data_IF_261435077674
#
_entry.id   IF_261435077674
#
_cell.length_a   1.000
_cell.length_b   1.000
_cell.length_c   1.000
_cell.angle_alpha   90.00
_cell.angle_beta   90.00
_cell.angle_gamma   90.00
#
_symmetry.space_group_name_H-M   'P 1'
#
loop_
_entity.id
_entity.type
_entity.pdbx_description
1 polymer ?
#
# COMPACT_ATOMS: atom_id res chain seq x y z
N UNK A 1 -61.99 37.97 -23.60
CA UNK A 1 -60.64 38.04 -24.33
C UNK A 1 -59.86 38.33 -23.12
N UNK A 2 -59.89 39.52 -22.36
CA UNK A 2 -58.33 39.58 -21.53
C UNK A 2 -58.56 39.19 -19.96
N UNK A 3 -59.50 38.36 -19.90
CA UNK A 3 -59.42 37.28 -18.34
C UNK A 3 -58.63 36.10 -18.77
N UNK A 4 -58.80 35.68 -19.69
CA UNK A 4 -58.16 34.09 -20.40
C UNK A 4 -56.58 34.31 -20.87
N UNK A 5 -56.37 35.45 -21.15
CA UNK A 5 -55.63 36.06 -21.74
C UNK A 5 -54.58 36.00 -20.37
N UNK A 6 -54.90 36.66 -19.03
CA UNK A 6 -54.38 36.68 -17.70
C UNK A 6 -54.27 35.48 -17.56
N UNK A 7 -54.75 34.90 -17.14
CA UNK A 7 -55.07 33.16 -16.64
C UNK A 7 -53.97 32.68 -17.42
N UNK A 8 -53.91 32.64 -18.64
CA UNK A 8 -52.74 31.69 -19.72
C UNK A 8 -51.52 32.51 -19.02
N UNK A 9 -51.39 33.72 -18.84
CA UNK A 9 -49.91 34.37 -19.10
C UNK A 9 -49.47 33.84 -16.74
N UNK A 10 -50.27 33.98 -15.91
CA UNK A 10 -49.87 33.31 -14.56
C UNK A 10 -49.55 32.28 -14.24
N UNK A 11 -50.27 30.90 -15.58
CA UNK A 11 -49.87 29.53 -15.81
C UNK A 11 -48.97 29.49 -16.22
N UNK A 12 -47.95 30.26 -17.32
CA UNK A 12 -47.23 30.14 -17.96
C UNK A 12 -45.56 30.45 -16.92
N UNK A 13 -46.31 31.34 -16.17
CA UNK A 13 -45.16 32.23 -15.42
C UNK A 13 -44.67 31.10 -14.27
N UNK A 14 -46.16 30.64 -13.64
CA UNK A 14 -45.98 29.68 -12.21
C UNK A 14 -44.96 28.31 -12.90
N UNK A 15 -45.81 27.88 -14.00
CA UNK A 15 -44.98 26.62 -14.63
C UNK A 15 -43.11 27.18 -14.99
N UNK A 16 -42.79 28.48 -15.61
CA UNK A 16 -41.49 28.65 -15.82
C UNK A 16 -40.89 28.95 -14.13
N UNK A 17 -41.32 29.44 -13.33
CA UNK A 17 -40.68 29.63 -12.11
C UNK A 17 -40.98 27.98 -11.28
N UNK A 18 -41.54 27.07 -11.53
CA UNK A 18 -41.84 25.79 -11.07
C UNK A 18 -40.30 25.21 -11.71
N UNK A 19 -39.99 25.39 -12.72
CA UNK A 19 -39.17 24.86 -14.02
C UNK A 19 -38.40 25.44 -13.56
N UNK A 20 -37.74 26.30 -13.42
CA UNK A 20 -36.44 26.98 -13.07
C UNK A 20 -35.90 26.81 -11.79
N UNK A 21 -37.29 26.79 -10.77
CA UNK A 21 -36.77 25.89 -9.20
C UNK A 21 -36.28 24.77 -9.28
N UNK A 22 -37.01 23.71 -9.59
CA UNK A 22 -36.52 22.24 -10.23
C UNK A 22 -35.15 22.11 -10.55
N UNK A 23 -34.74 23.10 -11.74
CA UNK A 23 -33.42 22.92 -12.32
C UNK A 23 -32.47 23.41 -11.27
N UNK A 24 -32.77 24.43 -10.79
CA UNK A 24 -31.99 25.05 -9.69
C UNK A 24 -31.60 24.06 -8.29
N UNK A 25 -32.77 23.49 -7.86
CA UNK A 25 -32.54 22.20 -6.85
C UNK A 25 -31.71 21.34 -7.49
N UNK A 26 -31.54 21.09 -9.01
CA UNK A 26 -30.73 19.97 -9.44
C UNK A 26 -29.53 20.24 -9.79
N UNK A 27 -29.20 21.43 -10.38
CA UNK A 27 -28.08 21.70 -10.66
C UNK A 27 -26.91 22.05 -8.65
N UNK A 28 -27.98 22.16 -8.02
CA UNK A 28 -27.19 22.54 -6.60
C UNK A 28 -26.93 21.29 -6.32
N UNK A 29 -27.72 19.91 -6.49
CA UNK A 29 -27.80 18.77 -5.85
C UNK A 29 -26.26 18.21 -6.64
N UNK A 30 -26.32 17.97 -8.26
CA UNK A 30 -25.17 17.62 -9.06
C UNK A 30 -24.14 18.54 -7.99
N UNK A 31 -24.11 20.19 -7.45
CA UNK A 31 -22.64 19.97 -7.52
C UNK A 31 -22.26 19.63 -6.73
N UNK A 32 -23.17 19.60 -4.99
CA UNK A 32 -23.26 18.38 -3.68
C UNK A 32 -22.30 17.59 -3.76
N UNK A 33 -22.97 16.90 -4.70
CA UNK A 33 -22.83 14.80 -5.11
C UNK A 33 -21.27 15.16 -6.04
N UNK A 34 -20.91 16.09 -6.51
CA UNK A 34 -19.87 16.29 -6.80
C UNK A 34 -18.56 16.69 -6.42
N UNK A 35 -18.91 17.64 -5.65
CA UNK A 35 -17.97 18.05 -4.48
C UNK A 35 -17.29 17.19 -3.22
N UNK A 36 -18.24 16.11 -3.41
CA UNK A 36 -17.79 15.10 -1.95
C UNK A 36 -16.79 14.19 -2.39
N UNK A 37 -15.94 14.16 -1.65
CA UNK A 37 -14.86 12.63 -1.87
C UNK A 37 -15.28 11.21 -1.63
N UNK A 38 -16.39 11.72 -1.13
CA UNK A 38 -17.28 9.72 -1.10
C UNK A 38 -17.70 9.89 -2.44
N UNK A 39 -17.48 8.26 -2.46
CA UNK A 39 -18.30 7.60 -3.66
C UNK A 39 -19.82 6.95 -3.30
N UNK A 40 -21.28 7.77 -4.02
CA UNK A 40 -22.23 7.08 -3.96
C UNK A 40 -22.84 6.61 -4.67
N UNK A 41 -23.89 6.01 -4.64
CA UNK A 41 -24.28 5.20 -5.65
C UNK A 41 -25.94 5.08 -5.53
N UNK A 42 -26.99 5.83 -6.41
CA UNK A 42 -28.27 5.85 -5.78
C UNK A 42 -28.74 4.20 -6.82
N UNK A 43 -29.38 3.50 -6.11
CA UNK A 43 -30.20 2.78 -6.45
C UNK A 43 -32.24 2.64 -6.51
N UNK A 44 -32.83 1.83 -7.31
CA UNK A 44 -34.05 1.99 -7.10
C UNK A 44 -34.60 0.82 -6.26
N UNK A 45 -35.80 0.86 -6.20
CA UNK A 45 -36.26 -0.31 -5.16
C UNK A 45 -36.05 -2.02 -5.75
N UNK A 46 -35.35 -2.12 -6.48
CA UNK A 46 -35.31 -3.74 -7.24
C UNK A 46 -33.94 -3.62 -7.11
N UNK A 47 -33.08 -2.38 -6.77
CA UNK A 47 -31.62 -3.14 -6.42
C UNK A 47 -30.53 -2.42 -7.78
N UNK A 48 -31.18 -1.62 -8.86
CA UNK A 48 -30.32 -1.52 -9.95
C UNK A 48 -30.17 0.16 -10.05
N UNK A 49 -28.71 0.53 -10.70
CA UNK A 49 -28.52 1.73 -10.22
C UNK A 49 -29.01 2.83 -11.39
N UNK A 50 -29.02 3.81 -10.46
CA UNK A 50 -29.92 5.37 -11.04
C UNK A 50 -28.51 5.95 -11.37
N UNK A 51 -27.53 6.20 -10.63
CA UNK A 51 -27.07 7.01 -10.20
C UNK A 51 -25.32 6.42 -10.12
N UNK A 52 -24.65 7.12 -10.33
CA UNK A 52 -23.38 6.97 -9.47
C UNK A 52 -22.65 8.90 -9.43
N UNK A 53 -22.09 9.22 -8.61
CA UNK A 53 -21.20 10.24 -8.60
C UNK A 53 -19.65 10.17 -9.22
N UNK A 54 -19.38 11.52 -9.21
CA UNK A 54 -17.77 11.30 -9.66
C UNK A 54 -16.99 11.05 -8.86
N UNK A 55 -17.17 10.54 -8.16
CA UNK A 55 -16.17 10.12 -6.82
C UNK A 55 -15.93 8.69 -6.94
N UNK A 56 -17.47 7.77 -6.96
CA UNK A 56 -17.99 6.78 -7.11
C UNK A 56 -16.91 6.00 -8.58
N UNK A 57 -17.37 7.01 -10.01
CA UNK A 57 -16.70 6.40 -10.67
C UNK A 57 -15.29 6.26 -10.79
N UNK A 58 -14.69 7.41 -10.15
CA UNK A 58 -13.10 7.18 -9.79
C UNK A 58 -12.71 5.68 -9.20
N UNK A 59 -13.15 5.45 -7.66
CA UNK A 59 -13.20 4.72 -6.61
C UNK A 59 -13.25 3.41 -7.45
N UNK A 60 -14.46 2.85 -8.44
CA UNK A 60 -14.40 1.92 -8.54
C UNK A 60 -13.87 1.76 -10.12
N UNK A 61 -13.33 2.48 -10.54
CA UNK A 61 -12.78 2.53 -12.07
C UNK A 61 -13.72 2.06 -12.93
N UNK A 62 -14.91 2.98 -13.12
CA UNK A 62 -16.09 2.69 -14.02
C UNK A 62 -15.44 3.82 -15.08
N UNK A 63 -15.17 3.52 -16.30
CA UNK A 63 -14.88 4.09 -17.93
C UNK A 63 -16.05 4.74 -18.32
N UNK A 64 -17.35 4.40 -17.77
CA UNK A 64 -18.55 5.50 -18.09
C UNK A 64 -19.65 5.02 -17.23
N UNK A 65 -21.04 6.00 -16.95
CA UNK A 65 -21.94 5.45 -16.08
C UNK A 65 -22.28 4.14 -16.43
N UNK A 66 -22.97 3.51 -15.48
CA UNK A 66 -23.15 2.10 -15.89
C UNK A 66 -24.89 2.17 -16.59
N UNK A 67 -25.29 1.38 -17.84
CA UNK A 67 -26.51 1.71 -18.42
C UNK A 67 -27.27 1.12 -17.52
N UNK A 68 -28.47 1.88 -17.94
CA UNK A 68 -29.47 1.99 -17.03
C UNK A 68 -30.41 0.23 -17.31
N UNK A 69 -30.70 -0.12 -15.84
CA UNK A 69 -30.94 -1.86 -15.61
C UNK A 69 -30.00 -2.63 -15.02
N UNK A 70 -28.92 -1.84 -14.75
CA UNK A 70 -27.98 -2.85 -13.94
C UNK A 70 -28.03 -2.75 -12.39
N UNK A 71 -28.16 -4.07 -12.01
CA UNK A 71 -28.05 -4.41 -11.06
C UNK A 71 -26.68 -4.10 -9.93
N UNK A 72 -26.79 -3.72 -8.22
CA UNK A 72 -25.14 -3.05 -8.03
C UNK A 72 -24.54 -3.96 -7.68
N UNK A 73 -24.71 -5.32 -7.84
CA UNK A 73 -23.93 -6.73 -7.40
C UNK A 73 -23.01 -7.51 -9.12
N UNK A 74 -23.40 -6.44 -10.30
CA UNK A 74 -23.34 -6.53 -11.42
C UNK A 74 -21.77 -5.84 -11.62
N UNK A 75 -22.58 -4.18 -11.44
CA UNK A 75 -21.77 -3.27 -10.98
C UNK A 75 -20.07 -3.33 -10.31
N UNK A 76 -20.36 -3.98 -9.15
CA UNK A 76 -19.40 -3.87 -7.83
C UNK A 76 -20.07 -5.24 -7.16
N UNK A 77 -19.66 -6.67 -7.56
CA UNK A 77 -20.38 -8.15 -6.65
C UNK A 77 -19.67 -8.30 -5.51
N UNK A 78 -18.76 -7.20 -4.81
CA UNK A 78 -18.03 -7.08 -3.51
C UNK A 78 -19.21 -6.64 -2.72
N UNK A 79 -19.92 -5.64 -3.29
CA UNK A 79 -20.71 -4.81 -2.51
C UNK A 79 -22.30 -5.95 -2.65
N UNK A 80 -22.72 -6.76 -3.13
CA UNK A 80 -23.65 -7.84 -2.90
C UNK A 80 -23.78 -8.52 -1.82
N UNK A 81 -22.99 -8.98 -1.08
CA UNK A 81 -23.55 -9.69 0.64
C UNK A 81 -23.77 -8.48 0.89
N UNK A 82 -23.14 -7.24 1.26
CA UNK A 82 -23.55 -6.50 2.39
C UNK A 82 -24.77 -5.45 1.94
N UNK A 83 -25.26 -5.76 0.78
CA UNK A 83 -26.93 -5.54 0.15
C UNK A 83 -28.06 -6.04 0.45
N UNK A 84 -27.73 -7.72 0.42
CA UNK A 84 -28.22 -8.62 0.46
C UNK A 84 -28.81 -8.81 2.09
N UNK A 85 -27.36 -8.49 3.09
CA UNK A 85 -27.53 -8.20 4.65
C UNK A 85 -28.97 -7.19 4.86
N UNK A 86 -28.46 -6.06 4.17
CA UNK A 86 -29.90 -4.90 4.25
C UNK A 86 -30.93 -5.12 4.03
N UNK A 87 -31.90 -6.51 3.17
CA UNK A 87 -33.14 -6.83 2.87
C UNK A 87 -33.49 -7.57 3.71
N UNK A 88 -32.29 -7.64 5.16
CA UNK A 88 -32.69 -9.09 5.54
C UNK A 88 -33.22 -7.79 7.31
N UNK A 89 -32.27 -7.18 7.65
CA UNK A 89 -32.72 -6.66 8.93
C UNK A 89 -32.93 -5.24 8.42
N UNK A 90 -34.20 -4.84 8.93
CA UNK A 90 -35.25 -3.59 8.07
C UNK A 90 -35.04 -2.67 9.55
N UNK A 91 -34.40 -1.26 8.53
CA UNK A 91 -34.23 -0.23 8.93
C UNK A 91 -33.19 0.38 9.73
N UNK A 92 -32.29 -0.89 9.26
CA UNK A 92 -31.03 -0.65 10.06
C UNK A 92 -29.76 0.11 8.99
N UNK A 93 -29.15 1.33 8.86
CA UNK A 93 -28.04 1.79 7.84
C UNK A 93 -27.21 0.62 8.19
N UNK A 94 -26.58 -0.42 7.22
CA UNK A 94 -25.45 -1.24 7.46
C UNK A 94 -24.10 -0.40 7.11
N UNK A 95 -23.02 -0.21 7.62
CA UNK A 95 -22.07 0.01 7.58
C UNK A 95 -20.73 -1.50 8.14
N UNK A 96 -20.10 -1.48 7.12
CA UNK A 96 -19.11 -2.42 6.93
C UNK A 96 -18.10 -2.48 6.01
N UNK A 97 -16.47 -2.32 6.33
CA UNK A 97 -15.66 -2.77 5.57
C UNK A 97 -15.43 -3.42 4.33
N UNK A 98 -15.19 -3.46 3.36
CA UNK A 98 -15.31 -3.98 2.37
C UNK A 98 -14.06 -4.15 1.58
N UNK A 99 -13.15 -4.82 1.36
CA UNK A 99 -11.79 -4.91 0.09
C UNK A 99 -11.95 -4.83 -1.23
N UNK A 100 -11.62 -3.80 -2.41
CA UNK A 100 -11.38 -4.43 -3.42
C UNK A 100 -10.22 -4.66 -3.88
N UNK A 101 -10.30 -5.85 -5.11
CA UNK A 101 -8.66 -5.52 -5.87
C UNK A 101 -9.11 -5.00 -6.84
N UNK A 102 -8.44 -3.87 -7.36
CA UNK A 102 -8.86 -2.81 -8.83
C UNK A 102 -7.36 -2.91 -9.28
N UNK A 103 -7.11 -3.32 -10.68
CA UNK A 103 -5.57 -2.73 -10.77
C UNK A 103 -4.70 -3.07 -10.21
N UNK A 104 -4.66 -4.37 -9.65
CA UNK A 104 -3.44 -5.03 -8.82
C UNK A 104 -3.36 -4.24 -7.47
N UNK A 105 -4.10 -3.03 -6.95
CA UNK A 105 -4.06 -2.66 -6.00
C UNK A 105 -5.41 -2.92 -4.90
N UNK A 106 -5.00 -3.37 -3.62
CA UNK A 106 -5.74 -3.92 -2.45
C UNK A 106 -6.46 -2.81 -1.99
N UNK A 107 -7.67 -2.20 -2.01
CA UNK A 107 -7.92 -1.27 -1.49
C UNK A 107 -9.13 -1.37 0.02
N UNK A 108 -9.18 -0.42 0.34
CA UNK A 108 -10.49 -1.04 1.54
C UNK A 108 -11.26 -0.14 1.88
N UNK A 109 -12.64 -0.40 1.52
CA UNK A 109 -13.47 1.05 1.07
C UNK A 109 -14.89 0.45 2.31
N UNK A 110 -14.66 1.78 3.22
CA UNK A 110 -15.86 1.79 4.52
C UNK A 110 -17.18 2.17 3.46
N UNK A 111 -18.03 0.71 3.43
CA UNK A 111 -19.25 1.12 2.59
C UNK A 111 -20.51 1.22 3.61
N UNK A 112 -21.58 2.52 3.95
CA UNK A 112 -22.37 2.46 4.22
C UNK A 112 -24.04 2.09 3.26
N UNK A 113 -24.40 1.71 3.40
CA UNK A 113 -25.91 1.08 2.71
C UNK A 113 -27.44 1.17 3.81
N UNK A 114 -27.89 2.52 2.86
CA UNK A 114 -29.24 2.36 4.20
C UNK A 114 -30.48 2.65 2.94
N UNK A 115 -31.63 2.71 2.95
CA UNK A 115 -33.33 2.60 2.68
C UNK A 115 -33.51 3.81 2.42
N UNK A 116 -33.98 4.70 1.19
CA UNK A 116 -34.65 5.67 0.73
C UNK A 116 -36.20 5.78 0.85
N UNK A 117 -36.74 6.11 1.82
CA UNK A 117 -38.50 6.02 1.78
C UNK A 117 -38.80 7.22 1.26
N UNK A 118 -40.18 6.90 0.83
CA UNK A 118 -40.97 7.60 0.31
C UNK A 118 -41.70 8.26 0.92
N UNK A 119 -42.81 9.31 0.19
CA UNK A 119 -43.28 10.53 1.23
C UNK A 119 -44.43 9.05 1.88
N UNK A 120 -45.04 8.55 1.56
CA UNK A 120 -45.96 7.14 2.13
C UNK A 120 -45.26 6.09 2.83
N UNK A 121 -43.97 6.55 3.34
CA UNK A 121 -42.97 5.59 3.94
C UNK A 121 -42.46 4.23 3.42
N UNK A 122 -42.90 3.93 2.10
CA UNK A 122 -42.41 2.76 1.70
C UNK A 122 -41.01 3.09 0.91
N UNK A 123 -40.02 1.74 0.43
CA UNK A 123 -38.95 1.85 -0.13
C UNK A 123 -39.15 2.70 -1.31
N UNK A 124 -38.56 3.60 -1.56
CA UNK A 124 -38.02 3.79 -2.54
C UNK A 124 -36.95 3.45 -3.48
N UNK A 125 -36.05 2.74 -2.90
CA UNK A 125 -34.72 2.56 -3.47
C UNK A 125 -33.88 2.76 -2.24
N UNK A 126 -32.68 2.66 -2.84
CA UNK A 126 -31.24 2.60 -1.51
C UNK A 126 -30.19 3.77 -1.92
N UNK A 127 -29.60 4.41 -0.62
CA UNK A 127 -28.23 4.29 -0.70
C UNK A 127 -26.87 3.88 -0.83
N UNK A 128 -25.75 3.98 -1.49
CA UNK A 128 -25.05 3.53 -1.26
C UNK A 128 -23.44 4.40 -1.09
N UNK A 129 -23.19 4.91 0.42
CA UNK A 129 -22.07 5.20 0.19
C UNK A 129 -20.74 4.97 0.82
N UNK A 130 -19.75 4.98 0.57
CA UNK A 130 -18.24 4.47 0.30
C UNK A 130 -17.21 5.57 0.13
N UNK A 131 -16.31 5.60 1.03
CA UNK A 131 -14.98 6.70 1.19
C UNK A 131 -13.70 5.12 1.55
N UNK A 132 -12.94 5.69 0.86
CA UNK A 132 -11.20 5.12 0.73
C UNK A 132 -10.72 5.04 2.01
N UNK A 133 -10.71 4.25 2.56
CA UNK A 133 -10.13 4.40 4.40
C UNK A 133 -9.00 2.96 4.35
N UNK A 134 -8.41 3.08 3.05
CA UNK A 134 -6.86 1.94 3.00
C UNK A 134 -5.89 2.87 3.87
N UNK A 135 -5.71 4.03 3.73
CA UNK A 135 -4.77 4.50 4.41
C UNK A 135 -4.62 4.40 5.71
N UNK A 136 -6.15 4.75 6.34
CA UNK A 136 -6.30 4.63 7.69
C UNK A 136 -6.57 3.63 7.92
N UNK A 137 -6.82 2.53 7.36
CA UNK A 137 -6.95 1.03 7.96
C UNK A 137 -5.17 0.30 8.29
N UNK A 138 -4.54 0.65 6.97
CA UNK A 138 -3.61 0.51 7.00
C UNK A 138 -2.58 1.17 8.47
N UNK A 139 -2.77 2.11 8.59
CA UNK A 139 -2.01 3.22 9.63
C UNK A 139 -2.49 2.79 10.76
N UNK A 140 -3.60 2.62 10.96
CA UNK A 140 -4.43 1.93 12.47
C UNK A 140 -3.92 -0.01 12.85
N UNK A 141 -3.36 -0.47 11.45
CA UNK A 141 -3.16 -2.05 11.87
C UNK A 141 -1.66 -1.90 12.01
N UNK A 142 -0.77 -0.70 11.31
CA UNK A 142 1.02 -0.88 11.39
C UNK A 142 0.49 0.08 13.18
N UNK A 143 -0.26 0.87 13.77
CA UNK A 143 0.18 1.24 14.81
C UNK A 143 -0.30 0.11 16.08
N UNK A 144 -1.35 -0.65 15.73
CA UNK A 144 -1.46 -1.69 16.91
C UNK A 144 -0.68 -2.83 16.66
N UNK A 145 -0.08 -3.30 15.55
CA UNK A 145 1.29 -4.04 15.23
C UNK A 145 2.52 -3.05 16.23
N UNK A 146 2.76 -2.42 15.98
CA UNK A 146 3.80 -1.68 16.84
C UNK A 146 4.70 -2.35 18.11
N UNK A 147 2.93 -2.15 19.10
CA UNK A 147 3.76 -2.15 20.44
C UNK A 147 3.39 -3.71 20.89
N UNK A 148 2.64 -4.74 19.84
CA UNK A 148 2.06 -5.97 19.94
C UNK A 148 4.44 -6.88 19.56
N UNK A 149 4.23 -5.84 18.02
CA UNK A 149 6.03 -6.46 17.63
C UNK A 149 7.11 -6.15 18.56
N UNK A 150 7.25 -4.83 19.50
CA UNK A 150 8.60 -4.45 20.34
C UNK A 150 7.91 -5.89 21.37
N UNK A 151 6.84 -5.89 22.08
CA UNK A 151 6.78 -6.92 23.03
C UNK A 151 7.26 -8.50 22.76
N UNK A 152 6.88 -9.05 21.41
CA UNK A 152 7.40 -10.25 20.84
C UNK A 152 8.70 -10.06 20.72
N UNK A 153 9.53 -8.85 19.90
CA UNK A 153 11.22 -8.82 19.73
C UNK A 153 11.85 -8.91 21.27
N UNK A 154 11.20 -8.29 22.20
CA UNK A 154 11.47 -8.44 23.57
C UNK A 154 11.61 -10.04 23.91
N UNK A 155 10.97 -10.54 23.57
CA UNK A 155 10.89 -11.95 24.48
C UNK A 155 11.13 -13.20 23.44
N UNK A 156 11.62 -12.74 22.05
CA UNK A 156 12.23 -13.72 21.62
C UNK A 156 13.47 -13.40 21.74
N UNK A 157 14.05 -12.15 21.92
CA UNK A 157 15.45 -11.81 21.97
C UNK A 157 16.26 -12.51 23.41
N UNK A 158 15.18 -12.80 24.64
CA UNK A 158 15.48 -13.02 26.10
C UNK A 158 16.25 -14.48 25.96
N UNK A 159 15.63 -15.48 25.33
CA UNK A 159 16.26 -17.14 25.22
C UNK A 159 16.95 -16.98 24.26
N UNK A 160 17.24 -16.22 22.84
CA UNK A 160 18.35 -16.23 22.08
C UNK A 160 19.50 -16.17 22.66
N UNK A 161 19.66 -15.50 23.82
CA UNK A 161 21.09 -14.58 24.44
C UNK A 161 21.14 -16.04 25.38
N UNK A 162 20.87 -16.76 25.99
CA UNK A 162 21.40 -17.85 26.81
C UNK A 162 21.85 -18.97 25.91
N UNK A 163 20.88 -19.30 24.59
CA UNK A 163 20.94 -20.36 23.81
C UNK A 163 22.57 -20.01 22.95
N UNK A 164 22.68 -18.87 22.63
CA UNK A 164 24.29 -18.36 21.77
C UNK A 164 25.11 -18.95 23.13
N UNK A 165 25.16 -18.03 24.09
CA UNK A 165 26.44 -17.96 25.15
C UNK A 165 26.37 -19.66 25.37
N UNK A 166 25.29 -20.66 25.65
CA UNK A 166 25.17 -22.16 25.97
C UNK A 166 25.99 -22.74 24.79
N UNK A 167 25.83 -22.82 23.29
CA UNK A 167 26.60 -23.40 22.61
C UNK A 167 28.25 -22.90 22.24
N UNK A 168 28.46 -21.82 22.49
CA UNK A 168 29.55 -20.84 22.84
C UNK A 168 30.73 -21.76 23.84
N UNK A 169 29.86 -21.70 25.14
CA UNK A 169 30.81 -22.64 26.46
C UNK A 169 30.24 -24.38 26.17
N UNK A 170 29.86 -24.66 25.57
CA UNK A 170 29.74 -26.22 25.09
C UNK A 170 30.85 -26.65 24.31
N UNK A 171 31.05 -25.87 22.88
CA UNK A 171 32.10 -25.32 22.17
C UNK A 171 33.41 -25.03 23.12
N UNK A 172 33.74 -24.60 23.75
CA UNK A 172 34.99 -24.00 24.48
C UNK A 172 35.51 -24.84 25.55
N UNK A 173 34.48 -25.71 26.04
CA UNK A 173 34.25 -26.64 26.99
C UNK A 173 34.96 -28.22 26.68
N UNK A 174 33.91 -28.39 25.90
CA UNK A 174 34.33 -29.67 25.69
C UNK A 174 35.07 -30.15 24.11
N UNK A 175 35.60 -29.33 23.63
CA UNK A 175 36.50 -29.34 22.35
C UNK A 175 37.25 -30.24 22.61
N UNK A 176 38.14 -30.59 23.78
CA UNK A 176 39.38 -31.31 24.30
C UNK A 176 38.51 -32.78 24.75
N UNK A 177 37.18 -32.77 25.05
CA UNK A 177 36.77 -34.20 25.81
C UNK A 177 36.29 -35.06 24.70
N UNK A 178 35.95 -34.92 23.54
CA UNK A 178 34.65 -35.61 22.79
C UNK A 178 35.57 -36.09 22.02
N UNK A 179 35.77 -37.41 21.18
CA UNK A 179 35.96 -37.61 20.18
C UNK A 179 36.16 -37.64 18.84
N UNK A 180 35.23 -36.18 18.28
CA UNK A 180 35.32 -35.66 17.60
C UNK A 180 35.22 -33.97 17.92
N UNK A 181 36.20 -33.25 17.82
CA UNK A 181 36.33 -31.79 17.50
C UNK A 181 35.51 -30.87 16.73
N UNK A 182 35.70 -31.47 15.41
CA UNK A 182 35.43 -30.70 14.34
C UNK A 182 33.83 -30.81 14.22
N UNK A 183 33.43 -31.95 14.54
CA UNK A 183 31.71 -32.67 14.66
C UNK A 183 31.54 -31.57 15.44
N UNK A 184 31.31 -31.00 16.78
CA UNK A 184 31.17 -30.61 17.87
C UNK A 184 31.46 -29.01 17.44
N UNK A 185 31.96 -28.56 16.71
CA UNK A 185 32.26 -27.29 16.36
C UNK A 185 31.47 -26.89 15.06
N UNK A 186 31.08 -27.54 14.24
CA UNK A 186 30.08 -27.42 13.05
C UNK A 186 28.88 -27.62 14.09
N UNK A 187 28.31 -28.19 14.97
CA UNK A 187 26.88 -28.31 15.63
C UNK A 187 26.83 -27.33 16.55
N UNK A 188 27.92 -26.97 16.94
CA UNK A 188 28.32 -25.46 17.52
C UNK A 188 27.77 -23.72 16.79
N UNK A 189 28.62 -24.21 16.00
CA UNK A 189 28.54 -23.17 14.85
C UNK A 189 27.18 -22.72 14.03
N UNK A 190 26.61 -24.01 13.77
CA UNK A 190 25.11 -24.06 13.50
C UNK A 190 23.74 -23.54 14.43
N UNK A 191 24.51 -23.66 15.58
CA UNK A 191 23.86 -23.03 16.47
C UNK A 191 23.66 -21.81 16.90
N UNK A 192 24.87 -21.01 16.65
CA UNK A 192 25.02 -19.78 16.63
C UNK A 192 25.05 -19.07 15.72
N UNK A 193 25.21 -19.32 14.49
CA UNK A 193 24.59 -18.85 13.59
C UNK A 193 23.15 -18.42 12.90
N UNK A 194 21.91 -20.17 13.25
CA UNK A 194 21.06 -20.03 13.64
C UNK A 194 20.47 -18.42 14.52
N UNK A 195 21.24 -18.36 15.56
CA UNK A 195 20.44 -17.57 16.61
C UNK A 195 20.88 -16.40 16.46
N UNK A 196 22.07 -16.01 15.53
CA UNK A 196 22.49 -14.50 14.97
C UNK A 196 21.29 -14.67 14.12
N UNK A 197 21.23 -15.07 12.69
CA UNK A 197 19.98 -14.84 12.01
C UNK A 197 18.82 -14.57 13.01
N UNK A 198 18.46 -15.39 13.81
CA UNK A 198 17.01 -14.88 14.16
C UNK A 198 16.94 -13.47 15.39
N UNK A 199 17.98 -13.39 15.24
CA UNK A 199 18.20 -12.12 16.24
C UNK A 199 18.10 -11.09 15.49
N UNK A 200 18.76 -11.39 13.84
CA UNK A 200 18.44 -9.82 12.86
C UNK A 200 17.23 -10.14 12.66
N UNK A 201 16.64 -11.00 11.95
CA UNK A 201 14.85 -10.72 12.00
C UNK A 201 14.37 -10.27 12.90
N UNK A 202 14.72 -10.37 14.11
CA UNK A 202 13.87 -10.03 15.64
C UNK A 202 13.84 -8.39 15.68
N UNK A 203 15.10 -7.89 15.33
CA UNK A 203 15.75 -6.32 15.52
C UNK A 203 15.05 -6.04 14.15
N UNK A 204 15.18 -6.02 12.73
CA UNK A 204 14.51 -5.62 11.66
C UNK A 204 12.84 -5.68 12.35
N UNK A 205 12.43 -6.74 12.46
CA UNK A 205 10.78 -6.66 12.82
C UNK A 205 10.78 -5.23 13.76
N UNK A 206 11.59 -5.50 14.75
CA UNK A 206 11.08 -4.17 16.14
C UNK A 206 11.46 -2.82 15.23
N UNK A 207 12.16 -2.62 14.81
CA UNK A 207 12.43 -1.40 13.90
C UNK A 207 11.57 -0.97 13.13
N UNK A 208 10.95 -1.71 12.17
CA UNK A 208 9.82 -1.37 11.82
C UNK A 208 8.28 -1.27 12.03
N UNK A 209 8.23 -2.15 13.13
CA UNK A 209 7.15 -1.85 14.22
C UNK A 209 7.40 -0.38 15.08
N UNK A 210 8.75 -0.11 14.91
CA UNK A 210 8.72 0.91 15.47
C UNK A 210 8.99 2.51 14.98
N UNK A 211 9.13 2.68 13.49
CA UNK A 211 9.29 3.26 13.13
C UNK A 211 9.32 5.03 13.26
N UNK A 212 9.96 5.84 13.76
CA UNK A 212 10.13 7.23 14.51
C UNK A 212 9.25 8.06 13.41
N UNK A 213 9.27 8.79 13.60
CA UNK A 213 8.75 10.50 12.90
C UNK A 213 9.86 10.84 12.05
N UNK A 214 10.09 11.40 11.24
CA UNK A 214 11.82 11.45 10.00
C UNK A 214 11.78 12.85 10.60
N UNK A 215 13.34 12.98 10.83
CA UNK A 215 13.71 14.29 11.45
C UNK A 215 14.17 14.52 9.94
N UNK A 216 13.10 15.74 9.42
CA UNK A 216 13.68 16.11 8.24
C UNK A 216 14.62 17.38 8.48
N UNK A 217 15.71 17.46 7.47
CA UNK A 217 16.58 18.12 7.51
C UNK A 217 17.12 18.41 6.16
N UNK A 218 17.37 19.74 5.88
CA UNK A 218 17.89 20.11 4.98
C UNK A 218 19.24 19.48 3.77
N UNK A 219 19.11 18.27 3.10
CA UNK A 219 19.95 17.28 2.89
C UNK A 219 20.69 17.07 1.15
N UNK A 220 21.71 17.25 1.13
CA UNK A 220 21.97 16.83 -0.68
C UNK A 220 21.75 15.08 -0.68
N UNK A 221 20.35 15.42 -1.34
CA UNK A 221 20.16 13.49 -2.22
C UNK A 221 20.98 12.76 -2.77
N UNK A 222 21.65 13.79 -3.22
CA UNK A 222 22.66 13.13 -4.40
C UNK A 222 23.83 12.58 -3.29
N UNK A 223 24.55 13.35 -2.50
CA UNK A 223 25.36 13.20 -1.44
C UNK A 223 25.21 11.46 -1.28
N UNK A 224 23.62 11.16 -0.83
CA UNK A 224 22.87 10.41 0.22
C UNK A 224 22.84 9.02 -1.56
N UNK A 225 22.68 9.23 -2.43
CA UNK A 225 22.52 8.27 -3.17
C UNK A 225 23.44 7.59 -3.61
N UNK A 226 24.62 8.46 -3.46
CA UNK A 226 26.07 8.23 -4.19
C UNK A 226 26.61 7.45 -2.83
N UNK A 227 26.63 7.78 -1.58
CA UNK A 227 27.10 6.96 -1.08
C UNK A 227 26.21 5.85 -0.56
N UNK A 228 25.26 5.44 -0.99
CA UNK A 228 24.46 4.34 -0.77
C UNK A 228 24.78 3.40 -1.59
N UNK A 229 25.12 3.71 -3.19
CA UNK A 229 25.79 2.98 -4.46
C UNK A 229 27.00 2.85 -3.67
N UNK A 230 27.81 3.41 -3.20
CA UNK A 230 29.48 2.82 -2.90
C UNK A 230 29.21 2.16 -1.85
N UNK A 231 28.88 2.08 -0.68
CA UNK A 231 28.35 0.96 0.15
C UNK A 231 27.91 0.06 -0.63
N UNK A 232 26.37 -0.59 -1.13
CA UNK A 232 26.46 -1.66 -1.56
C UNK A 232 27.35 -2.36 -3.13
N UNK A 233 27.75 -1.40 -3.81
CA UNK A 233 29.04 -1.80 -4.64
C UNK A 233 30.17 -2.60 -3.98
N UNK A 234 30.66 -1.89 -2.83
CA UNK A 234 31.54 -3.15 -1.98
C UNK A 234 31.52 -4.14 -1.87
N UNK A 235 29.71 -3.72 -1.32
CA UNK A 235 29.33 -5.53 -0.74
C UNK A 235 28.86 -6.41 -1.80
N UNK A 236 29.06 -6.24 -2.98
CA UNK A 236 28.31 -6.92 -4.20
C UNK A 236 29.65 -6.57 -5.21
N UNK A 237 30.73 -7.41 -4.93
CA UNK A 237 31.64 -6.99 -6.38
C UNK A 237 31.85 -7.68 -7.51
N UNK A 238 30.71 -8.52 -7.65
CA UNK A 238 30.06 -9.33 -9.04
C UNK A 238 28.89 -8.56 -9.80
N UNK A 239 28.88 -7.13 -9.50
CA UNK A 239 27.90 -6.66 -9.94
C UNK A 239 27.97 -5.45 -10.43
N UNK A 240 28.05 -4.94 -11.84
CA UNK A 240 28.11 -3.90 -12.11
C UNK A 240 27.12 -2.42 -11.74
N UNK A 241 27.61 -1.38 -11.31
CA UNK A 241 26.92 -0.37 -10.77
C UNK A 241 26.82 0.61 -12.03
N UNK A 242 26.07 0.91 -12.40
CA UNK A 242 26.23 2.15 -13.32
C UNK A 242 24.92 3.31 -12.37
N UNK A 243 25.31 4.33 -12.52
CA UNK A 243 25.10 5.71 -12.16
C UNK A 243 24.64 6.67 -13.15
N UNK A 244 23.73 7.47 -13.08
CA UNK A 244 23.31 9.00 -13.82
C UNK A 244 22.97 9.79 -13.00
N UNK A 245 23.48 10.72 -12.41
CA UNK A 245 23.43 11.43 -11.17
C UNK A 245 23.25 13.35 -12.10
N UNK A 246 22.83 14.14 -11.09
CA UNK A 246 22.98 15.35 -11.51
C UNK A 246 24.23 16.05 -11.50
N UNK A 247 24.60 17.23 -12.00
CA UNK A 247 25.73 17.54 -11.88
C UNK A 247 25.97 18.37 -10.39
N UNK A 248 24.83 19.14 -10.12
CA UNK A 248 24.60 19.83 -8.62
C UNK A 248 24.14 19.02 -8.23
N UNK A 249 24.14 19.69 -6.29
CA UNK A 249 23.43 19.05 -5.06
C UNK A 249 22.55 19.40 -5.37
N UNK A 250 21.62 18.04 -4.87
CA UNK A 250 19.78 18.20 -5.09
C UNK A 250 19.21 18.66 -3.52
N UNK A 251 19.41 19.49 -3.22
CA UNK A 251 18.60 19.89 -1.64
C UNK A 251 17.43 19.65 -1.29
N UNK A 252 16.95 18.78 -0.12
CA UNK A 252 15.87 18.62 -0.25
C UNK A 252 15.70 18.30 1.06
N UNK A 253 14.61 18.66 2.38
CA UNK A 253 14.35 18.19 3.52
C UNK A 253 13.97 17.05 3.68
N UNK A 254 14.14 16.15 4.08
CA UNK A 254 14.42 14.58 4.51
C UNK A 254 14.97 13.81 5.65
N UNK A 255 14.80 13.08 5.93
CA UNK A 255 15.76 11.66 7.51
C UNK A 255 16.30 11.20 6.40
N UNK A 256 17.64 11.80 5.84
CA UNK A 256 19.05 11.03 5.24
C UNK A 256 19.17 9.68 5.87
N UNK A 257 18.94 9.51 7.14
CA UNK A 257 18.90 7.64 7.49
C UNK A 257 18.30 7.00 6.69
N UNK A 258 16.80 7.67 6.86
CA UNK A 258 15.72 6.56 6.51
C UNK A 258 15.41 6.21 5.29
N UNK A 259 16.07 7.77 4.44
CA UNK A 259 16.02 7.61 3.13
C UNK A 259 17.18 6.68 2.70
N UNK A 260 18.39 6.60 3.14
CA UNK A 260 19.79 5.78 2.75
C UNK A 260 19.55 4.32 3.61
N UNK A 261 18.48 4.09 4.49
CA UNK A 261 18.02 2.94 4.51
C UNK A 261 17.13 2.30 3.19
N UNK A 262 16.43 3.06 2.87
CA UNK A 262 15.34 2.91 1.62
C UNK A 262 16.35 2.34 0.67
N UNK A 263 17.09 3.36 0.29
CA UNK A 263 18.07 3.23 -0.67
C UNK A 263 18.92 1.64 -0.49
N UNK A 264 19.48 1.69 0.29
CA UNK A 264 20.23 0.02 1.04
C UNK A 264 19.22 -0.96 0.95
N UNK A 265 17.52 -1.03 1.01
CA UNK A 265 17.08 -1.91 1.29
C UNK A 265 16.88 -2.46 -0.41
N UNK A 266 16.18 -1.56 -1.31
CA UNK A 266 16.32 -1.69 -2.76
C UNK A 266 17.07 -2.20 -3.45
N UNK A 267 18.76 -1.39 -3.09
CA UNK A 267 19.77 -1.81 -4.06
C UNK A 267 20.37 -3.52 -3.49
N UNK A 268 19.72 -3.62 -2.45
CA UNK A 268 20.05 -5.00 -1.94
C UNK A 268 19.25 -6.23 -2.48
N UNK A 269 17.88 -5.65 -2.55
CA UNK A 269 16.65 -6.53 -3.60
C UNK A 269 16.92 -6.32 -4.64
N UNK A 270 17.41 -5.74 -5.71
CA UNK A 270 17.82 -5.70 -6.82
C UNK A 270 19.28 -6.84 -7.25
N UNK A 271 20.04 -6.59 -6.29
CA UNK A 271 21.37 -7.58 -6.52
C UNK A 271 21.01 -8.86 -5.76
N UNK A 272 20.04 -9.49 -5.12
CA UNK A 272 19.76 -10.64 -4.24
C UNK A 272 18.80 -10.94 -5.76
N UNK A 273 17.92 -10.24 -6.54
CA UNK A 273 16.89 -10.71 -7.50
C UNK A 273 18.32 -11.25 -8.60
N UNK A 274 19.55 -10.20 -9.04
CA UNK A 274 20.46 -11.08 -10.13
C UNK A 274 21.01 -12.43 -9.45
N UNK A 275 21.43 -12.28 -8.55
CA UNK A 275 21.81 -13.47 -7.87
C UNK A 275 21.13 -14.69 -8.12
N UNK A 276 20.06 -14.61 -7.60
CA UNK A 276 18.39 -15.73 -7.71
C UNK A 276 18.82 -16.04 -9.27
N UNK A 277 18.61 -14.97 -10.57
CA UNK A 277 18.80 -15.07 -11.68
C UNK A 277 20.36 -15.99 -12.24
N UNK A 278 21.18 -15.68 -11.86
CA UNK A 278 22.43 -15.88 -11.77
C UNK A 278 22.51 -17.92 -11.68
N UNK A 279 22.01 -18.18 -10.39
CA UNK A 279 21.73 -19.41 -9.64
C UNK A 279 20.67 -20.25 -10.69
N UNK A 280 20.00 -19.50 -11.42
CA UNK A 280 18.54 -20.61 -12.39
C UNK A 280 19.34 -20.62 -13.84
N UNK A 281 19.85 -19.59 -14.69
CA UNK A 281 19.99 -19.42 -16.18
C UNK A 281 21.73 -19.83 -16.13
N UNK A 282 22.42 -19.44 -15.26
CA UNK A 282 23.77 -20.05 -15.57
C UNK A 282 23.94 -19.96 -16.77
N UNK A 283 24.23 -18.73 -17.40
CA UNK A 283 24.34 -17.97 -18.35
C UNK A 283 25.93 -17.58 -18.15
N UNK A 284 26.83 -18.12 -18.79
CA UNK A 284 28.33 -17.42 -19.09
C UNK A 284 28.53 -15.83 -19.29
N UNK A 285 27.64 -15.45 -20.24
CA UNK A 285 27.23 -14.09 -21.04
C UNK A 285 26.49 -13.37 -20.17
N UNK A 286 26.22 -13.46 -18.66
CA UNK A 286 25.17 -12.80 -18.48
C UNK A 286 26.13 -11.79 -17.27
N UNK A 287 25.97 -10.61 -17.36
CA UNK A 287 26.74 -9.58 -16.93
C UNK A 287 25.57 -9.14 -16.06
N UNK A 288 25.89 -9.03 -14.46
CA UNK A 288 24.92 -8.36 -13.88
C UNK A 288 25.38 -6.81 -13.61
N UNK A 289 24.14 -6.24 -13.65
CA UNK A 289 23.88 -4.85 -13.81
C UNK A 289 22.63 -4.22 -12.87
N UNK A 290 23.22 -3.36 -12.01
CA UNK A 290 22.23 -2.55 -11.22
C UNK A 290 22.36 -1.03 -11.54
N UNK A 291 21.22 -0.38 -12.52
CA UNK A 291 21.15 0.50 -12.56
C UNK A 291 20.56 1.91 -11.93
N UNK A 292 21.36 2.83 -11.69
CA UNK A 292 20.62 3.92 -9.95
C UNK A 292 20.47 5.33 -11.32
N UNK A 293 19.67 6.03 -10.84
CA UNK A 293 19.24 7.10 -11.42
C UNK A 293 18.71 8.28 -10.55
N UNK A 294 18.72 9.69 -10.37
CA UNK A 294 18.62 10.57 -10.03
C UNK A 294 17.87 12.14 -10.85
N UNK A 295 16.64 12.45 -10.76
CA UNK A 295 16.13 13.31 -11.97
C UNK A 295 15.71 13.74 -10.82
N UNK A 296 16.08 15.51 -10.66
CA UNK A 296 15.68 16.62 -9.84
C UNK A 296 14.74 17.59 -10.90
N UNK A 297 13.10 17.94 -11.06
CA UNK A 297 13.02 18.89 -11.75
C UNK A 297 12.24 19.54 -10.72
N UNK A 298 11.45 20.50 -11.63
CA UNK A 298 10.60 21.48 -10.36
C UNK A 298 9.69 20.59 -9.79
N UNK A 299 9.76 20.91 -8.38
CA UNK A 299 8.40 20.29 -7.48
C UNK A 299 9.19 18.46 -6.99
N UNK A 300 9.62 17.80 -7.52
CA UNK A 300 9.91 16.65 -6.82
C UNK A 300 11.49 16.28 -7.73
N UNK A 301 11.84 14.47 -6.56
CA UNK A 301 13.25 14.49 -7.16
C UNK A 301 12.97 12.94 -7.63
N UNK A 302 13.22 12.20 -8.29
CA UNK A 302 12.90 10.85 -9.28
C UNK A 302 14.04 10.37 -9.11
N UNK A 303 14.21 8.75 -8.21
CA UNK A 303 14.93 7.51 -7.82
C UNK A 303 15.00 6.95 -8.73
N UNK A 304 15.24 6.31 -9.64
CA UNK A 304 15.30 4.93 -10.73
C UNK A 304 16.52 4.15 -10.19
N UNK A 305 15.91 2.84 -9.46
CA UNK A 305 16.58 1.58 -9.58
C UNK A 305 16.16 0.69 -10.54
N UNK A 306 17.17 0.16 -11.48
CA UNK A 306 16.80 -0.76 -12.46
C UNK A 306 17.69 -2.03 -12.55
N UNK A 307 17.33 -3.26 -12.09
CA UNK A 307 18.19 -4.30 -12.07
C UNK A 307 17.87 -5.87 -13.45
N UNK A 308 18.56 -6.37 -13.50
CA UNK A 308 18.68 -7.54 -14.77
C UNK A 308 18.40 -8.62 -14.02
N UNK A 309 18.08 -8.84 -13.34
CA UNK A 309 17.80 -10.10 -12.34
C UNK A 309 16.70 -10.60 -12.76
N UNK A 310 15.92 -11.46 -11.83
CA UNK A 310 14.64 -12.52 -11.97
C UNK A 310 13.37 -11.64 -12.58
N UNK A 311 13.44 -10.04 -12.19
CA UNK A 311 12.40 -9.20 -12.24
C UNK A 311 10.98 -9.63 -11.25
N UNK A 312 9.99 -9.18 -11.54
CA UNK A 312 9.35 -8.77 -10.21
C UNK A 312 8.19 -10.03 -10.71
N UNK A 313 7.41 -10.38 -9.38
CA UNK A 313 6.48 -11.38 -9.54
C UNK A 313 5.52 -11.10 -10.21
N UNK A 314 4.26 -12.12 -10.67
CA UNK A 314 3.18 -11.75 -11.49
C UNK A 314 1.92 -10.96 -10.75
N UNK A 315 1.99 -11.45 -9.65
CA UNK A 315 1.09 -11.13 -7.94
C UNK A 315 2.25 -10.09 -7.68
N UNK A 316 1.36 -8.61 -8.04
CA UNK A 316 2.34 -7.42 -7.24
C UNK A 316 1.26 -6.86 -5.80
N UNK A 317 0.18 -7.34 -6.02
CA UNK A 317 -1.01 -7.22 -4.74
C UNK A 317 -0.40 -7.09 -3.67
N UNK A 318 0.40 -7.60 -3.24
CA UNK A 318 0.77 -8.24 -2.01
C UNK A 318 2.56 -8.00 -1.64
N UNK A 319 2.96 -7.29 -2.74
CA UNK A 319 4.60 -7.14 -2.51
C UNK A 319 5.20 -6.03 -0.91
N UNK A 320 3.96 -5.32 -0.72
CA UNK A 320 3.78 -4.37 0.05
C UNK A 320 3.85 -5.04 1.03
N UNK A 321 2.69 -6.02 1.36
CA UNK A 321 2.06 -7.03 2.67
C UNK A 321 3.70 -7.30 3.64
N UNK A 322 3.36 -6.98 4.81
CA UNK A 322 5.08 -6.81 5.63
C UNK A 322 4.80 -8.91 5.77
N UNK A 323 5.80 -9.32 5.64
CA UNK A 323 5.88 -10.81 6.30
C UNK A 323 5.91 -11.88 4.53
N UNK A 324 5.46 -10.73 3.45
CA UNK A 324 5.08 -11.34 2.13
C UNK A 324 6.44 -11.28 1.47
N UNK A 325 7.20 -12.85 1.01
CA UNK A 325 8.17 -12.68 0.19
C UNK A 325 8.54 -14.26 -0.45
N UNK A 326 8.91 -14.20 -2.08
CA UNK A 326 8.94 -15.23 -2.76
C UNK A 326 10.72 -16.00 -2.69
N UNK A 327 11.12 -15.20 -1.32
CA UNK A 327 12.16 -15.86 -1.27
C UNK A 327 12.72 -16.52 0.23
N UNK A 328 13.42 -17.52 -0.05
CA UNK A 328 13.54 -18.50 1.18
C UNK A 328 14.19 -17.86 2.71
N UNK A 329 15.02 -16.51 1.93
CA UNK A 329 15.89 -16.08 3.30
C UNK A 329 15.24 -14.66 3.19
N UNK A 330 14.38 -14.64 2.60
CA UNK A 330 13.60 -12.88 2.57
C UNK A 330 13.01 -12.72 3.70
N UNK A 331 12.62 -11.66 4.45
CA UNK A 331 12.16 -11.61 5.77
C UNK A 331 10.72 -10.82 5.45
N UNK A 332 10.71 -10.74 4.02
CA UNK A 332 9.27 -9.48 3.62
C UNK A 332 9.36 -8.63 4.10
N UNK A 333 9.92 -7.68 5.11
CA UNK A 333 9.98 -6.57 5.60
C UNK A 333 10.84 -5.32 4.43
N UNK A 334 11.69 -5.92 3.53
CA UNK A 334 12.11 -4.74 3.11
C UNK A 334 11.30 -3.84 2.24
N UNK A 335 10.50 -4.76 1.39
CA UNK A 335 9.60 -3.35 0.08
C UNK A 335 8.49 -2.02 1.38
N UNK A 336 7.93 -3.37 2.58
CA UNK A 336 6.74 -2.67 3.69
C UNK A 336 7.62 -1.51 4.23
N UNK A 337 9.16 -1.09 4.65
CA UNK A 337 9.89 -0.47 5.20
C UNK A 337 10.30 0.46 4.38
N UNK A 338 10.54 0.40 3.05
CA UNK A 338 10.79 1.41 1.76
C UNK A 338 9.44 1.93 1.63
N UNK A 339 8.83 1.26 1.16
CA UNK A 339 6.79 1.91 1.39
C UNK A 339 6.58 3.45 2.41
N UNK A 340 6.71 2.71 3.23
CA UNK A 340 6.17 3.51 4.52
C UNK A 340 7.44 4.74 4.82
N UNK A 341 8.70 4.81 4.45
CA UNK A 341 9.61 5.43 4.24
C UNK A 341 9.50 6.76 3.28
N UNK A 342 9.13 6.44 1.72
CA UNK A 342 8.22 7.20 1.52
C UNK A 342 7.94 7.79 1.55
N UNK A 343 6.39 7.18 1.66
CA UNK A 343 5.41 8.11 2.00
C UNK A 343 5.34 9.06 3.11
N UNK A 344 5.77 8.90 4.44
CA UNK A 344 6.51 9.57 5.79
C UNK A 344 7.56 10.64 4.80
N UNK A 345 7.87 10.78 3.67
CA UNK A 345 8.31 12.05 3.39
C UNK A 345 7.72 12.93 1.99
N UNK A 346 6.44 11.95 2.08
CA UNK A 346 5.32 12.34 1.26
C UNK A 346 5.74 12.20 -0.20
N UNK A 347 6.17 11.52 -0.43
CA UNK A 347 7.10 10.62 -1.56
C UNK A 347 6.16 9.21 -2.42
N UNK A 348 6.26 8.83 -3.36
CA UNK A 348 5.07 7.70 -3.74
C UNK A 348 6.48 6.38 -4.13
N UNK A 349 6.26 5.10 -4.54
CA UNK A 349 6.94 3.95 -4.76
C UNK A 349 6.18 3.11 -5.69
N UNK A 350 6.58 3.38 -6.92
CA UNK A 350 6.52 2.59 -8.08
C UNK A 350 7.35 1.30 -8.19
N UNK A 351 6.55 0.20 -8.42
CA UNK A 351 7.50 -0.71 -9.10
C UNK A 351 7.01 -0.93 -10.67
N UNK A 352 8.10 -0.95 -11.60
CA UNK A 352 8.27 -0.80 -12.81
C UNK A 352 8.51 -2.54 -13.31
N UNK A 353 8.29 -2.87 -14.71
CA UNK A 353 8.91 -3.75 -15.62
C UNK A 353 10.25 -3.50 -15.95
#
# INVERSE_FOLDING_TARGET
FNQMTRQLKGQREALISGHSQTEGRRRLFDSVLSSITAGVIGLDAAGRVEFVNRAGMRMLDLPTEPAADITLGQVVPEFAALFAKLHTDTGAALQEEVRLSRRGKLESLLVRMSERHGADGGVEGFVVAFDDVTDLVSAQRMAAWGDVARRIAHEIKNPLTPIQLSAERIRRKYRTQVSDPEELEQYADVIIRQTNDLRRIVDEFSKFARMPEPDRRETDLKALVKASIMLQENGQPDVTFRSTLPDGPVMIELDGTMIGQAMTNLIKNAGEAIEEKREKVKDPAFVPEIRVSLDARDGYSLIRIADNGTGLPPDRSRLFEPYVTTREKGTGLGLPIVKKIIEEHGGSLVLTD
#
